data_IF_320434210391
#
_entry.id   IF_320434210391
#
_cell.length_a   1.000
_cell.length_b   1.000
_cell.length_c   1.000
_cell.angle_alpha   90.00
_cell.angle_beta   90.00
_cell.angle_gamma   90.00
#
_symmetry.space_group_name_H-M   'P 1'
#
loop_
_entity.id
_entity.type
_entity.pdbx_description
1 polymer ?
#
# COMPACT_ATOMS: atom_id res chain seq x y z
N UNK A 1 26.88 60.89 -1.47
CA UNK A 1 26.39 59.91 -2.67
C UNK A 1 26.44 58.99 -1.59
N UNK A 2 25.03 58.49 -1.52
CA UNK A 2 24.58 56.93 -0.38
C UNK A 2 23.48 56.54 -1.30
N UNK A 3 23.71 55.01 -1.35
CA UNK A 3 22.70 54.51 -2.26
C UNK A 3 21.76 53.66 -1.22
N UNK A 4 20.12 53.96 -1.65
CA UNK A 4 19.15 53.04 -0.83
C UNK A 4 19.46 51.48 -1.18
N UNK A 5 19.62 50.93 -0.18
CA UNK A 5 19.16 49.69 0.32
C UNK A 5 18.51 48.75 -0.56
N UNK A 6 18.32 47.56 -0.50
CA UNK A 6 17.34 46.52 -1.31
C UNK A 6 16.84 46.05 -0.70
N UNK A 7 15.59 46.66 -0.73
CA UNK A 7 14.26 45.47 -0.34
C UNK A 7 13.98 44.66 -0.65
N UNK A 8 13.85 43.15 0.18
CA UNK A 8 13.54 42.03 -0.27
C UNK A 8 12.71 42.41 -0.12
N UNK A 9 11.41 41.52 -0.84
CA UNK A 9 9.69 41.47 -0.47
C UNK A 9 9.69 40.30 0.60
N UNK A 10 9.41 40.50 1.80
CA UNK A 10 8.61 40.14 2.79
C UNK A 10 7.35 39.56 1.97
N UNK A 11 7.66 38.27 2.33
CA UNK A 11 6.63 37.65 1.79
C UNK A 11 5.19 36.96 3.33
N UNK A 12 4.83 38.22 3.43
CA UNK A 12 3.69 38.06 4.84
C UNK A 12 3.03 37.13 4.35
N UNK A 13 2.85 35.61 4.80
CA UNK A 13 1.91 34.66 4.54
C UNK A 13 0.33 34.72 5.53
N UNK A 14 -0.03 35.50 5.16
CA UNK A 14 -1.68 36.01 5.87
C UNK A 14 -2.73 34.18 5.76
N UNK A 15 -2.24 34.08 7.43
CA UNK A 15 -2.99 32.93 7.35
C UNK A 15 -4.51 33.08 7.27
N UNK A 16 -4.99 33.04 6.03
CA UNK A 16 -6.68 32.90 6.03
C UNK A 16 -7.38 31.54 6.46
N UNK A 17 -7.97 31.43 7.35
CA UNK A 17 -8.91 30.77 8.20
C UNK A 17 -10.16 31.35 7.13
N UNK A 18 -10.06 30.71 5.85
CA UNK A 18 -11.20 30.57 5.60
C UNK A 18 -12.25 29.92 5.95
N UNK A 19 -13.40 30.40 5.98
CA UNK A 19 -14.69 29.32 6.92
C UNK A 19 -14.39 28.32 6.37
N UNK A 20 -14.51 27.43 6.97
CA UNK A 20 -15.09 25.62 6.41
C UNK A 20 -16.31 25.87 6.22
N UNK A 21 -16.75 25.72 4.57
CA UNK A 21 -18.32 25.40 3.84
C UNK A 21 -18.81 24.10 5.32
N UNK A 22 -19.60 24.56 5.81
CA UNK A 22 -20.21 23.66 6.77
C UNK A 22 -20.55 21.99 6.45
N UNK A 23 -19.12 21.49 6.79
CA UNK A 23 -19.19 19.78 6.15
C UNK A 23 -20.70 19.67 6.46
N UNK A 24 -21.66 19.33 5.24
CA UNK A 24 -22.80 19.23 5.37
C UNK A 24 -22.77 17.46 5.61
N UNK A 25 -23.33 16.43 6.48
CA UNK A 25 -22.85 15.32 7.06
C UNK A 25 -24.14 14.89 5.93
N UNK A 26 -23.30 13.77 4.87
CA UNK A 26 -23.66 13.20 4.05
C UNK A 26 -23.70 12.11 4.80
N UNK A 27 -24.80 11.13 5.00
CA UNK A 27 -24.76 10.22 5.79
C UNK A 27 -23.68 8.96 5.37
N UNK A 28 -22.94 8.48 6.01
CA UNK A 28 -21.86 7.81 5.58
C UNK A 28 -21.92 6.79 5.96
N UNK A 29 -22.25 5.36 5.37
CA UNK A 29 -21.97 4.29 6.19
C UNK A 29 -20.10 4.05 6.54
N UNK A 30 -19.56 4.84 6.22
CA UNK A 30 -17.92 4.67 6.02
C UNK A 30 -17.36 5.73 6.28
N UNK A 31 -17.19 6.44 7.83
CA UNK A 31 -16.35 7.50 7.89
C UNK A 31 -15.33 6.86 8.82
N UNK A 32 -14.03 7.25 7.87
CA UNK A 32 -12.64 6.83 8.33
C UNK A 32 -12.29 7.97 9.01
N UNK A 33 -11.06 7.95 10.10
CA UNK A 33 -10.29 9.03 10.01
C UNK A 33 -9.15 9.20 8.62
N UNK A 34 -8.61 10.40 8.48
CA UNK A 34 -7.22 10.70 7.36
C UNK A 34 -5.86 9.68 7.77
N UNK A 35 -6.00 9.54 9.21
CA UNK A 35 -4.71 8.19 9.23
C UNK A 35 -5.30 7.38 9.19
N UNK A 36 -6.54 6.72 9.46
CA UNK A 36 -6.78 5.50 8.70
C UNK A 36 -6.74 5.08 7.47
N UNK A 37 -6.98 6.15 6.17
CA UNK A 37 -6.77 6.08 5.26
C UNK A 37 -5.29 5.90 4.70
N UNK A 38 -4.76 6.66 5.40
CA UNK A 38 -3.54 6.59 5.16
C UNK A 38 -2.82 5.25 5.56
N UNK A 39 -3.22 4.50 6.55
CA UNK A 39 -2.74 3.03 7.02
C UNK A 39 -2.91 2.30 6.44
N UNK A 40 -4.04 2.72 5.14
CA UNK A 40 -4.81 1.51 4.58
C UNK A 40 -4.51 1.78 2.67
N UNK A 41 -2.88 2.41 2.81
CA UNK A 41 -2.38 2.72 1.55
C UNK A 41 -3.61 3.62 0.83
N UNK A 42 -3.39 4.84 0.93
CA UNK A 42 -4.45 5.78 0.27
C UNK A 42 -5.85 5.19 -0.19
N UNK A 43 -6.30 4.15 0.46
CA UNK A 43 -7.68 3.68 0.79
C UNK A 43 -7.76 2.42 -0.74
N UNK A 44 -6.40 2.02 -1.04
CA UNK A 44 -6.49 1.08 -1.46
C UNK A 44 -6.44 -0.49 -1.14
N UNK A 45 -7.03 -0.57 0.18
CA UNK A 45 -7.14 -1.65 1.41
C UNK A 45 -8.47 -1.18 1.94
N UNK A 46 -9.38 -0.42 1.16
CA UNK A 46 -10.51 0.18 2.01
C UNK A 46 -11.15 -1.60 1.42
N UNK A 47 -12.61 -1.74 2.35
CA UNK A 47 -13.14 -3.01 2.30
C UNK A 47 -14.36 -2.26 1.61
N UNK A 48 -14.63 -2.54 -0.05
CA UNK A 48 -15.67 -2.62 -0.70
C UNK A 48 -16.91 -3.43 -0.01
N UNK A 49 -16.63 -4.10 0.05
CA UNK A 49 -17.88 -4.95 0.71
C UNK A 49 -17.34 -6.07 2.01
N UNK A 50 -18.53 -6.55 2.42
CA UNK A 50 -18.26 -7.16 4.14
C UNK A 50 -16.93 -8.28 4.26
N UNK A 51 -16.35 -8.25 3.03
CA UNK A 51 -15.37 -9.75 3.38
C UNK A 51 -14.85 -9.14 1.95
N UNK A 52 -12.93 -9.12 2.83
CA UNK A 52 -11.36 -8.99 2.23
C UNK A 52 -11.14 -10.23 1.70
N UNK A 53 -10.56 -10.12 0.79
CA UNK A 53 -9.34 -11.38 0.57
C UNK A 53 -8.58 -11.08 1.64
N UNK A 54 -8.09 -12.61 1.76
CA UNK A 54 -6.71 -12.86 2.64
C UNK A 54 -5.14 -11.93 2.37
N UNK A 55 -5.35 -11.68 1.26
CA UNK A 55 -4.19 -10.84 0.95
C UNK A 55 -4.39 -9.84 1.56
N UNK A 56 -5.44 -9.24 1.57
CA UNK A 56 -5.45 -7.72 1.86
C UNK A 56 -5.73 -7.76 3.23
N UNK A 57 -6.26 -8.61 4.14
CA UNK A 57 -5.95 -8.99 5.39
C UNK A 57 -4.60 -9.12 5.72
N UNK A 58 -3.69 -9.44 5.48
CA UNK A 58 -2.49 -10.02 5.43
C UNK A 58 -1.37 -8.50 5.56
N UNK A 59 -2.13 -7.63 4.57
CA UNK A 59 -1.32 -6.37 4.20
C UNK A 59 -1.97 -5.18 5.58
N UNK A 60 -3.11 -5.21 5.51
CA UNK A 60 -3.57 -3.64 6.25
C UNK A 60 -3.42 -4.90 8.39
N UNK A 61 -3.10 -5.61 8.24
CA UNK A 61 -2.58 -6.35 9.77
C UNK A 61 -1.34 -6.33 10.02
N UNK A 62 -0.40 -7.12 9.17
CA UNK A 62 1.39 -7.32 9.24
C UNK A 62 2.14 -6.54 8.20
N UNK A 63 1.62 -5.49 7.00
CA UNK A 63 2.11 -4.97 6.38
C UNK A 63 2.77 -6.22 5.10
N UNK A 64 1.93 -7.66 5.29
CA UNK A 64 2.62 -8.37 3.91
C UNK A 64 1.78 -8.33 2.75
N UNK A 65 2.69 -7.92 1.53
CA UNK A 65 1.94 -8.17 0.27
C UNK A 65 1.98 -8.80 -0.31
N UNK A 66 0.94 -10.53 -0.97
CA UNK A 66 0.61 -11.30 -1.31
C UNK A 66 0.71 -11.44 -2.81
N UNK A 67 0.45 -9.88 -3.56
CA UNK A 67 -0.16 -9.67 -4.70
C UNK A 67 1.04 -8.98 -5.64
N UNK A 68 2.41 -9.15 -4.86
CA UNK A 68 3.66 -8.51 -5.82
C UNK A 68 4.63 -9.65 -5.51
N UNK A 69 5.27 -10.01 -6.09
CA UNK A 69 6.71 -10.88 -6.27
C UNK A 69 7.94 -10.03 -5.72
N UNK A 70 8.62 -10.13 -4.73
CA UNK A 70 9.75 -9.53 -3.98
C UNK A 70 10.93 -9.27 -5.21
N UNK A 71 11.14 -9.92 -5.89
CA UNK A 71 12.41 -10.77 -6.64
C UNK A 71 11.79 -9.72 -7.92
N UNK A 72 11.06 -9.86 -8.49
CA UNK A 72 10.27 -9.27 -10.46
C UNK A 72 9.13 -8.32 -10.31
N UNK A 73 8.85 -8.27 -9.03
CA UNK A 73 7.39 -6.96 -9.04
C UNK A 73 7.06 -7.31 -10.13
N UNK A 74 6.37 -8.91 -10.48
CA UNK A 74 5.00 -9.24 -11.21
C UNK A 74 4.07 -9.51 -10.17
N UNK A 75 3.16 -9.80 -10.85
CA UNK A 75 1.30 -9.57 -9.86
C UNK A 75 1.44 -11.39 -9.40
N UNK A 76 1.30 -12.06 -8.24
CA UNK A 76 0.66 -13.28 -7.78
C UNK A 76 -0.43 -13.33 -6.95
N UNK A 77 -0.29 -14.38 -7.23
CA UNK A 77 -1.98 -14.65 -6.64
C UNK A 77 -1.90 -16.15 -6.05
N UNK A 78 -2.64 -16.10 -4.42
CA UNK A 78 -2.37 -17.16 -3.31
C UNK A 78 -3.07 -18.30 -4.04
N UNK A 79 -2.90 -19.29 -3.75
CA UNK A 79 -3.71 -20.58 -4.57
C UNK A 79 -3.56 -21.14 -3.45
N UNK A 80 -3.20 -21.20 -2.17
CA UNK A 80 -3.12 -22.37 -0.96
C UNK A 80 -3.19 -21.35 0.16
N UNK A 81 -3.43 -21.79 1.26
CA UNK A 81 -3.06 -21.65 2.73
C UNK A 81 -2.92 -23.13 3.13
N UNK A 82 -1.57 -23.15 3.91
CA UNK A 82 -1.28 -24.01 4.69
C UNK A 82 -1.12 -23.82 6.05
N UNK A 83 -1.95 -24.69 6.72
CA UNK A 83 -2.60 -24.55 8.19
C UNK A 83 -1.53 -26.12 9.27
N UNK A 84 -1.29 -27.36 8.33
CA UNK A 84 -0.83 -28.24 9.12
C UNK A 84 0.79 -27.64 9.53
N UNK A 85 1.36 -27.72 10.20
CA UNK A 85 2.81 -27.71 11.20
C UNK A 85 3.53 -28.71 10.70
N UNK A 86 3.02 -29.90 10.33
CA UNK A 86 4.46 -30.94 9.75
C UNK A 86 4.60 -30.60 8.20
N UNK A 87 3.34 -30.51 7.58
CA UNK A 87 3.25 -29.91 6.40
C UNK A 87 4.30 -28.30 6.20
N UNK A 88 4.01 -27.47 6.74
CA UNK A 88 4.69 -26.73 6.86
C UNK A 88 6.35 -26.54 6.88
N UNK A 89 6.78 -27.74 8.18
CA UNK A 89 8.22 -27.69 8.49
C UNK A 89 8.89 -28.25 7.30
N UNK A 90 8.08 -29.70 6.72
CA UNK A 90 8.55 -30.28 5.60
C UNK A 90 8.97 -29.63 4.24
N UNK A 91 7.96 -28.72 3.87
CA UNK A 91 7.99 -27.98 2.95
C UNK A 91 9.49 -26.86 2.79
N UNK A 92 9.65 -26.17 4.19
CA UNK A 92 10.39 -25.44 4.87
C UNK A 92 12.20 -26.04 4.75
N UNK A 93 12.26 -27.15 5.02
CA UNK A 93 13.32 -27.88 5.15
C UNK A 93 13.38 -28.41 3.93
N UNK A 94 13.05 -28.46 2.77
CA UNK A 94 13.34 -28.83 1.40
C UNK A 94 13.30 -27.71 0.97
N UNK A 95 12.93 -26.36 1.27
CA UNK A 95 13.65 -25.42 0.59
C UNK A 95 15.01 -24.59 1.22
N UNK A 96 15.28 -24.76 2.01
CA UNK A 96 16.78 -24.78 2.77
C UNK A 96 17.76 -25.28 2.11
N UNK A 97 17.18 -26.58 1.88
CA UNK A 97 18.48 -27.77 0.82
C UNK A 97 18.72 -26.75 -0.41
N UNK A 98 17.91 -26.36 -1.11
CA UNK A 98 17.93 -25.95 -2.55
C UNK A 98 18.46 -24.73 -2.31
N UNK A 99 19.25 -24.29 -3.43
CA UNK A 99 19.99 -23.03 -3.78
C UNK A 99 18.50 -22.37 -4.93
N UNK A 100 18.39 -20.72 -3.91
CA UNK A 100 17.58 -20.15 -4.43
C UNK A 100 17.28 -20.22 -6.05
N UNK A 101 15.70 -20.81 -6.24
CA UNK A 101 15.37 -21.09 -7.49
C UNK A 101 15.75 -19.54 -8.39
N UNK A 102 16.46 -20.11 -10.08
CA UNK A 102 16.43 -18.67 -10.22
C UNK A 102 14.77 -18.77 -11.18
N UNK A 103 13.93 -18.40 -10.83
CA UNK A 103 12.76 -17.84 -11.86
C UNK A 103 13.06 -17.42 -12.72
N UNK A 104 12.37 -17.69 -14.51
CA UNK A 104 12.57 -17.77 -15.39
C UNK A 104 11.99 -16.30 -15.75
N UNK A 105 12.70 -15.46 -16.33
CA UNK A 105 11.76 -14.65 -17.07
C UNK A 105 10.78 -14.22 -16.85
N UNK A 106 10.25 -13.18 -17.04
CA UNK A 106 8.69 -13.36 -17.58
C UNK A 106 8.60 -13.63 -18.91
N UNK A 107 7.78 -14.97 -19.31
CA UNK A 107 7.45 -15.20 -20.81
C UNK A 107 7.15 -13.54 -21.24
N UNK A 108 7.43 -13.21 -22.73
CA UNK A 108 7.14 -12.51 -23.23
C UNK A 108 5.96 -12.89 -23.92
N UNK A 109 5.52 -11.47 -24.80
CA UNK A 109 3.58 -12.01 -25.19
C UNK A 109 4.40 -12.54 -26.34
N UNK A 110 3.25 -13.86 -26.98
CA UNK A 110 3.46 -14.36 -28.40
C UNK A 110 3.45 -13.28 -28.94
N UNK A 111 5.06 -13.68 -30.08
CA UNK A 111 4.44 -13.48 -31.55
C UNK A 111 4.26 -13.37 -32.16
N UNK A 112 2.89 -13.16 -33.35
CA UNK A 112 2.57 -13.59 -33.84
C UNK A 112 2.21 -12.86 -35.32
#
# INVERSE_FOLDING_TARGET
MTAPDSAEPTITATSQVGSHPKLQRLEPFNVITAQHLERLLDGRLLATGPRLTWAQLLQRTYAIDLGTCPRCCGRMKPIAQIHDPAVMRRILDHLDDKPAARHPAPRGPPMH
#
